data_IF_228492894194
#
_entry.id   IF_228492894194
#
_cell.length_a   1.000
_cell.length_b   1.000
_cell.length_c   1.000
_cell.angle_alpha   90.00
_cell.angle_beta   90.00
_cell.angle_gamma   90.00
#
_symmetry.space_group_name_H-M   'P 1'
#
loop_
_entity.id
_entity.type
_entity.pdbx_description
1 polymer ?
#
# COMPACT_ATOMS: atom_id res chain seq x y z
N UNK A 1 -13.20 12.95 -8.52
CA UNK A 1 -12.57 13.25 -7.15
C UNK A 1 -12.11 11.55 -6.81
N UNK A 2 -11.03 11.55 -6.10
CA UNK A 2 -9.86 10.28 -5.98
C UNK A 2 -11.03 8.96 -5.09
N UNK A 3 -10.66 7.91 -5.82
CA UNK A 3 -11.88 6.36 -5.23
C UNK A 3 -10.71 5.62 -5.12
N UNK A 4 -10.83 4.75 -3.86
CA UNK A 4 -9.91 3.49 -3.86
C UNK A 4 -10.63 2.61 -3.76
N UNK A 5 -9.72 1.34 -4.59
CA UNK A 5 -10.47 0.00 -4.43
C UNK A 5 -9.15 -1.02 -4.47
N UNK A 6 -10.07 -1.98 -4.15
CA UNK A 6 -9.43 -3.17 -4.29
C UNK A 6 -9.45 -3.99 -5.44
N UNK A 7 -7.83 -4.04 -5.68
CA UNK A 7 -7.59 -4.88 -6.86
C UNK A 7 -7.68 -6.57 -6.98
N UNK A 8 -9.21 -7.32 -7.30
CA UNK A 8 -9.23 -8.29 -7.14
C UNK A 8 -8.89 -9.46 -8.23
N UNK A 9 -8.38 -8.60 -9.05
CA UNK A 9 -7.91 -9.45 -10.39
C UNK A 9 -7.01 -8.68 -11.17
N UNK A 10 -6.16 -9.75 -11.77
CA UNK A 10 -5.21 -9.60 -12.37
C UNK A 10 -5.52 -8.89 -14.25
N UNK A 11 -5.02 -7.53 -14.18
CA UNK A 11 -5.56 -7.42 -15.62
C UNK A 11 -4.07 -6.49 -16.23
N UNK A 12 -4.09 -6.44 -17.64
CA UNK A 12 -2.92 -5.41 -18.53
C UNK A 12 -3.01 -3.78 -17.70
N UNK A 13 -3.81 -3.42 -17.33
CA UNK A 13 -3.92 -2.56 -16.63
C UNK A 13 -3.23 -2.43 -15.28
N UNK A 14 -3.49 -2.94 -14.38
CA UNK A 14 -2.89 -3.31 -13.73
C UNK A 14 -1.65 -3.29 -13.25
N UNK A 15 -0.90 -4.42 -14.47
CA UNK A 15 0.43 -4.85 -14.67
C UNK A 15 1.00 -3.79 -15.40
N UNK A 16 0.31 -2.75 -15.97
CA UNK A 16 0.97 -1.45 -16.83
C UNK A 16 1.50 -0.34 -15.47
N UNK A 17 0.57 -0.57 -14.59
CA UNK A 17 0.17 0.80 -12.98
C UNK A 17 1.52 0.03 -12.49
N UNK A 18 1.83 -1.05 -11.69
CA UNK A 18 2.66 -1.46 -11.08
C UNK A 18 4.42 -1.17 -12.13
N UNK A 19 4.33 -1.88 -13.50
CA UNK A 19 5.57 -1.00 -13.93
C UNK A 19 6.29 0.37 -14.17
N UNK A 20 4.89 1.04 -13.96
CA UNK A 20 5.03 2.28 -13.83
C UNK A 20 5.53 3.39 -12.56
N UNK A 21 4.87 2.43 -11.65
CA UNK A 21 4.86 3.33 -10.23
C UNK A 21 6.30 2.40 -9.08
N UNK A 22 6.18 1.15 -9.44
CA UNK A 22 7.02 0.55 -8.69
C UNK A 22 8.32 1.14 -8.66
N UNK A 23 9.46 1.56 -10.31
CA UNK A 23 10.48 2.71 -9.64
C UNK A 23 10.79 3.88 -9.21
N UNK A 24 9.36 4.24 -8.89
CA UNK A 24 9.02 5.42 -7.99
C UNK A 24 9.55 5.38 -6.94
N UNK A 25 9.03 4.09 -6.18
CA UNK A 25 8.79 3.48 -4.90
C UNK A 25 10.15 3.35 -4.22
N UNK A 26 11.03 2.71 -5.30
CA UNK A 26 12.71 2.60 -5.10
C UNK A 26 13.13 2.12 -6.73
N UNK A 27 13.99 2.98 -6.77
CA UNK A 27 15.29 2.72 -8.31
C UNK A 27 15.59 1.68 -8.41
N UNK A 28 15.90 0.75 -7.49
CA UNK A 28 16.50 -0.72 -7.26
C UNK A 28 15.19 -1.86 -7.74
N UNK A 29 14.28 -1.16 -7.21
CA UNK A 29 12.90 -2.61 -7.13
C UNK A 29 12.98 -2.85 -8.59
N UNK A 30 12.77 -4.52 -8.15
CA UNK A 30 12.98 -5.42 -9.72
C UNK A 30 11.51 -5.41 -9.86
N UNK A 31 10.76 -4.95 -11.53
CA UNK A 31 9.22 -5.40 -11.88
C UNK A 31 9.19 -6.76 -11.49
N UNK A 32 7.84 -6.81 -10.80
CA UNK A 32 7.27 -8.09 -10.88
C UNK A 32 6.87 -8.91 -11.92
N UNK A 33 6.82 -10.21 -12.02
CA UNK A 33 6.02 -10.90 -13.24
C UNK A 33 4.58 -10.39 -13.14
N UNK A 34 3.79 -10.56 -14.56
CA UNK A 34 3.04 -10.87 -14.40
C UNK A 34 1.98 -12.13 -13.20
N UNK A 35 2.75 -13.31 -13.05
CA UNK A 35 2.15 -14.48 -12.37
C UNK A 35 2.49 -13.85 -10.60
N UNK A 36 3.36 -13.01 -10.49
CA UNK A 36 3.72 -12.58 -8.93
C UNK A 36 2.90 -11.79 -8.75
N UNK A 37 2.41 -11.04 -9.62
CA UNK A 37 1.43 -10.12 -9.13
C UNK A 37 -0.24 -10.54 -9.13
N UNK A 38 -0.10 -11.95 -9.49
CA UNK A 38 -1.35 -12.27 -9.79
C UNK A 38 -2.02 -13.54 -8.92
N UNK A 39 -0.19 -13.88 -7.89
CA UNK A 39 -0.26 -14.62 -6.84
C UNK A 39 -0.68 -13.79 -5.39
N UNK A 40 0.00 -12.36 -5.57
CA UNK A 40 -0.38 -11.40 -4.38
C UNK A 40 -1.60 -11.23 -4.54
N UNK A 41 -2.43 -10.81 -5.55
CA UNK A 41 -3.85 -10.73 -5.56
C UNK A 41 -4.33 -11.90 -5.33
N UNK A 42 -4.18 -12.30 -5.48
CA UNK A 42 -5.00 -14.18 -5.24
C UNK A 42 -4.47 -14.30 -3.82
N UNK A 43 -3.65 -14.43 -2.90
CA UNK A 43 -3.39 -14.21 -1.92
C UNK A 43 -4.63 -13.73 -0.77
N UNK A 44 -4.87 -14.94 0.54
CA UNK A 44 -5.77 -14.55 1.46
C UNK A 44 -5.37 -13.46 2.04
N UNK A 45 -3.89 -13.23 2.72
CA UNK A 45 -3.31 -12.10 3.63
C UNK A 45 -2.90 -11.24 2.67
N UNK A 46 -2.62 -11.02 1.42
CA UNK A 46 -2.27 -9.74 0.75
C UNK A 46 -3.76 -9.00 0.19
N UNK A 47 -3.94 -7.50 0.71
CA UNK A 47 -5.11 -6.80 0.19
C UNK A 47 -4.25 -5.18 -0.62
N UNK A 48 -4.70 -5.89 -1.91
CA UNK A 48 -3.67 -4.72 -2.72
C UNK A 48 -5.07 -3.16 -2.93
N UNK A 49 -4.88 -2.22 -2.70
CA UNK A 49 -5.22 -1.40 -2.89
C UNK A 49 -5.25 0.09 -3.86
N UNK A 50 -5.84 0.42 -4.44
CA UNK A 50 -5.57 1.20 -5.66
C UNK A 50 -6.06 2.17 -5.69
N UNK A 51 -5.60 3.61 -6.39
CA UNK A 51 -6.39 5.02 -6.14
C UNK A 51 -6.40 5.14 -7.68
N UNK A 52 -8.00 5.73 -7.95
CA UNK A 52 -8.07 6.14 -9.46
C UNK A 52 -8.76 7.26 -9.19
N UNK A 53 -8.65 8.20 -10.15
CA UNK A 53 -9.50 9.76 -10.41
C UNK A 53 -10.73 9.04 -11.02
N UNK A 54 -12.01 9.15 -10.73
CA UNK A 54 -13.35 8.58 -11.47
C UNK A 54 -13.76 9.60 -12.09
N UNK A 55 -13.46 10.42 -12.46
CA UNK A 55 -13.12 11.79 -13.86
C UNK A 55 -12.81 11.49 -14.74
N UNK A 56 -11.05 10.54 -14.28
CA UNK A 56 -10.41 9.90 -15.99
C UNK A 56 -10.92 8.80 -16.47
N UNK A 57 -11.64 8.93 -17.80
CA UNK A 57 -12.18 7.85 -18.62
C UNK A 57 -11.55 6.68 -18.98
N UNK A 58 -10.38 6.55 -18.72
CA UNK A 58 -9.33 5.95 -18.88
C UNK A 58 -9.01 4.99 -17.88
N UNK A 59 -9.34 5.98 -16.33
CA UNK A 59 -8.85 4.89 -15.10
C UNK A 59 -7.39 4.35 -14.68
N UNK A 60 -6.78 5.68 -14.60
CA UNK A 60 -5.11 5.30 -14.43
C UNK A 60 -5.14 4.96 -13.04
N UNK A 61 -4.38 4.42 -12.89
CA UNK A 61 -4.02 3.89 -11.27
C UNK A 61 -3.04 5.13 -11.28
N UNK A 62 -3.16 5.82 -10.13
CA UNK A 62 -2.40 6.62 -9.70
C UNK A 62 -1.73 6.79 -7.88
N UNK A 63 -2.39 5.23 -7.65
CA UNK A 63 -0.91 5.24 -6.43
C UNK A 63 -1.47 4.06 -6.12
N UNK A 64 -1.20 3.08 -5.48
CA UNK A 64 -1.25 1.79 -4.81
C UNK A 64 -0.43 1.44 -3.73
N UNK A 65 -1.24 0.73 -2.55
CA UNK A 65 -0.42 0.25 -1.43
C UNK A 65 -1.12 -1.59 -1.17
N UNK A 66 0.45 -2.27 -0.48
CA UNK A 66 -0.49 -3.49 -0.12
C UNK A 66 -0.79 -3.47 1.46
N UNK A 67 -1.98 -4.17 2.29
CA UNK A 67 -2.26 -3.93 3.60
C UNK A 67 -2.03 -6.01 3.33
N UNK A 68 -1.15 -6.37 4.34
CA UNK A 68 -0.96 -7.38 4.68
C UNK A 68 -1.72 -7.84 6.04
N UNK A 69 -2.45 -9.00 6.43
CA UNK A 69 -3.53 -9.34 7.47
C UNK A 69 -2.61 -10.48 7.65
N UNK A 70 -2.46 -11.23 9.10
CA UNK A 70 -2.24 -12.26 9.46
C UNK A 70 -2.17 -12.54 10.31
N UNK A 71 -2.83 -13.61 11.12
CA UNK A 71 -3.12 -13.86 12.19
C UNK A 71 -1.49 -15.24 13.34
N UNK A 72 -1.24 -14.49 14.22
CA UNK A 72 -0.25 -15.04 14.74
C UNK A 72 -1.04 -15.42 16.15
N UNK A 73 -0.25 -16.24 17.31
CA UNK A 73 -1.18 -16.40 18.39
C UNK A 73 -1.83 -15.69 19.25
N UNK A 74 -1.05 -14.61 19.42
CA UNK A 74 -2.04 -13.65 19.84
C UNK A 74 -2.92 -12.50 19.55
N UNK A 75 -3.52 -12.47 18.00
CA UNK A 75 -4.60 -11.98 17.37
C UNK A 75 -3.96 -11.96 16.19
N UNK A 76 -5.00 -11.11 15.21
CA UNK A 76 -4.43 -10.58 14.13
C UNK A 76 -3.62 -9.71 13.90
N UNK A 77 -3.28 -9.61 13.23
CA UNK A 77 -1.92 -8.49 12.70
C UNK A 77 -2.24 -7.55 11.69
N UNK A 78 -1.72 -6.36 11.11
CA UNK A 78 -1.69 -5.42 9.91
C UNK A 78 -0.15 -5.10 9.48
N UNK A 79 0.03 -5.11 8.24
CA UNK A 79 1.34 -4.17 7.94
C UNK A 79 0.53 -3.40 6.50
N UNK A 80 1.42 -2.65 6.56
CA UNK A 80 1.44 -1.28 5.34
C UNK A 80 2.39 -1.80 4.55
N UNK A 81 2.22 -1.87 3.46
CA UNK A 81 3.60 -2.38 2.37
C UNK A 81 3.52 -1.33 1.35
N UNK A 82 4.53 -0.89 0.56
CA UNK A 82 5.06 -0.66 -0.84
C UNK A 82 4.06 0.54 -1.26
N UNK A 83 3.59 2.00 -0.24
CA UNK A 83 2.90 2.40 -0.80
C UNK A 83 3.00 3.41 -1.36
N UNK A 84 2.88 3.71 -2.86
CA UNK A 84 3.28 4.81 -3.73
C UNK A 84 2.56 5.85 -4.67
N UNK A 85 2.53 6.52 -4.77
CA UNK A 85 1.71 7.21 -5.28
C UNK A 85 2.23 7.98 -6.62
N UNK A 86 1.64 8.10 -7.96
CA UNK A 86 2.58 8.61 -9.01
C UNK A 86 2.89 10.27 -8.31
N UNK A 87 4.02 10.39 -8.81
CA UNK A 87 4.67 11.62 -8.93
C UNK A 87 3.77 12.70 -9.27
N UNK A 88 3.38 12.25 -10.67
CA UNK A 88 2.49 13.48 -11.15
C UNK A 88 0.76 13.47 -10.86
N UNK A 89 0.52 12.98 -9.52
CA UNK A 89 -0.83 12.86 -8.96
C UNK A 89 -0.32 13.24 -7.56
N UNK A 90 0.72 13.45 -7.01
CA UNK A 90 1.18 14.10 -5.67
C UNK A 90 0.28 15.64 -5.65
N UNK A 91 0.55 15.59 -4.42
CA UNK A 91 -0.74 17.10 -3.83
C UNK A 91 -1.99 16.95 -3.77
N UNK A 92 -2.53 15.61 -4.00
CA UNK A 92 -3.92 15.39 -4.44
C UNK A 92 -4.42 14.34 -3.34
N UNK A 93 -3.94 14.00 -1.97
CA UNK A 93 -4.42 13.82 -0.76
C UNK A 93 -4.71 11.69 -0.90
N UNK A 94 -4.20 11.62 -2.18
CA UNK A 94 -4.08 9.88 -2.50
C UNK A 94 -3.64 9.05 -1.76
N UNK A 95 -2.04 9.06 -0.99
CA UNK A 95 -1.30 8.82 -0.05
C UNK A 95 -2.74 8.45 1.38
N UNK A 96 -3.01 9.78 1.64
CA UNK A 96 -3.44 9.48 2.62
C UNK A 96 -4.56 9.09 2.71
N UNK A 97 -5.68 8.71 1.76
CA UNK A 97 -6.98 8.38 1.16
C UNK A 97 -6.65 6.85 1.38
N UNK A 98 -5.62 6.33 0.40
CA UNK A 98 -5.00 4.81 0.41
C UNK A 98 -4.84 4.38 2.34
N UNK A 99 -4.00 5.04 2.78
CA UNK A 99 -3.73 4.71 4.59
C UNK A 99 -5.29 5.03 5.34
N UNK A 100 -5.99 5.71 4.95
CA UNK A 100 -7.22 5.52 5.77
C UNK A 100 -8.11 4.59 5.11
N UNK A 101 -8.01 4.05 4.05
CA UNK A 101 -8.62 3.28 3.34
C UNK A 101 -7.91 1.59 4.12
N UNK A 102 -6.99 1.62 4.03
CA UNK A 102 -7.01 0.79 4.60
C UNK A 102 -6.96 0.60 6.28
N UNK A 103 -6.75 1.36 6.97
CA UNK A 103 -7.34 1.28 8.09
C UNK A 103 -8.48 0.55 8.03
N UNK A 104 -9.59 1.14 7.84
CA UNK A 104 -10.94 0.73 7.77
C UNK A 104 -11.05 -0.69 7.45
N UNK A 105 -10.36 -1.04 5.92
CA UNK A 105 -9.84 -2.47 5.78
C UNK A 105 -9.42 -3.58 7.01
N UNK A 106 -8.41 -3.24 7.73
CA UNK A 106 -7.84 -3.49 8.70
C UNK A 106 -8.88 -3.95 9.88
N UNK A 107 -9.22 -3.16 10.12
CA UNK A 107 -10.73 -2.71 11.04
C UNK A 107 -11.75 -4.06 11.06
N UNK A 108 -12.22 -3.55 9.22
CA UNK A 108 -13.00 -4.53 9.04
C UNK A 108 -12.76 -6.42 9.47
N UNK A 109 -11.21 -6.47 9.08
CA UNK A 109 -10.58 -7.79 9.44
C UNK A 109 -10.22 -8.26 10.72
N UNK A 110 -10.07 -7.28 11.54
CA UNK A 110 -10.49 -7.87 13.11
C UNK A 110 -8.76 -7.56 13.37
N UNK A 111 -8.53 -7.29 13.04
CA UNK A 111 -6.64 -6.63 13.39
C UNK A 111 -6.67 -5.70 14.29
N UNK A 112 -5.83 -6.40 15.42
CA UNK A 112 -5.86 -5.26 16.90
C UNK A 112 -4.74 -3.98 16.35
N UNK A 113 -3.33 -4.39 15.52
CA UNK A 113 -2.76 -3.49 15.22
C UNK A 113 -2.21 -2.88 14.12
N UNK A 114 -1.88 -2.01 13.48
CA UNK A 114 -1.53 -1.75 12.01
C UNK A 114 -0.18 -1.07 11.93
N UNK A 115 0.78 -1.76 11.54
CA UNK A 115 2.33 -1.57 11.37
C UNK A 115 2.76 -1.26 10.33
N UNK A 116 3.78 -0.36 10.52
CA UNK A 116 4.34 0.21 8.93
C UNK A 116 5.89 0.48 9.53
N UNK A 117 6.83 0.16 8.53
CA UNK A 117 8.30 0.76 8.46
C UNK A 117 8.09 1.86 7.87
N UNK A 118 9.28 2.89 7.66
CA UNK A 118 9.81 4.28 7.16
C UNK A 118 10.68 4.87 7.58
N UNK A 119 11.67 5.19 6.20
CA UNK A 119 13.20 5.66 6.86
C UNK A 119 12.77 7.07 7.79
N UNK A 120 13.97 6.96 8.30
CA UNK A 120 13.89 8.42 8.62
C UNK A 120 14.10 9.84 8.21
N UNK A 121 14.28 10.03 7.14
CA UNK A 121 14.62 10.60 5.84
C UNK A 121 13.36 11.08 5.38
N UNK A 122 12.37 9.98 5.50
CA UNK A 122 10.66 10.02 4.66
C UNK A 122 9.73 11.44 5.52
N UNK A 123 10.03 12.38 5.66
CA UNK A 123 9.28 13.53 6.67
C UNK A 123 8.31 13.70 6.49
N UNK A 124 7.97 14.11 4.68
CA UNK A 124 6.35 14.16 4.53
C UNK A 124 5.68 12.70 5.02
N UNK A 125 5.77 11.84 4.59
CA UNK A 125 5.45 10.59 4.83
C UNK A 125 4.81 10.46 6.56
N UNK A 126 6.18 10.46 7.12
CA UNK A 126 5.93 10.31 9.13
C UNK A 126 5.14 11.80 9.30
N UNK A 127 5.08 12.70 8.43
CA UNK A 127 3.67 13.43 8.55
C UNK A 127 2.36 12.93 8.54
N UNK A 128 1.98 12.34 7.23
CA UNK A 128 1.03 11.67 6.61
C UNK A 128 0.62 10.37 7.33
N UNK A 129 1.73 9.85 8.17
CA UNK A 129 0.87 8.52 9.04
C UNK A 129 0.87 9.49 10.26
N UNK A 130 1.26 10.19 11.15
CA UNK A 130 0.83 10.70 12.44
C UNK A 130 -0.50 11.32 12.33
N UNK A 131 -0.48 11.91 10.95
CA UNK A 131 -2.48 12.61 10.92
C UNK A 131 -2.99 11.23 10.41
N UNK A 132 -2.64 10.40 10.21
CA UNK A 132 -3.30 8.76 10.46
C UNK A 132 -3.88 8.54 11.80
N UNK A 133 -3.33 8.70 12.28
CA UNK A 133 -3.37 8.21 14.15
C UNK A 133 -1.58 7.16 14.32
N UNK A 134 -1.20 7.28 13.31
CA UNK A 134 0.14 6.16 13.80
C UNK A 134 1.20 7.41 14.74
N UNK A 135 1.83 6.41 16.01
CA UNK A 135 2.41 6.70 16.69
C UNK A 135 3.77 5.55 16.43
N UNK A 136 5.19 6.46 16.69
CA UNK A 136 6.82 6.13 16.56
C UNK A 136 6.84 5.14 17.31
N UNK A 137 6.70 4.09 17.31
CA UNK A 137 7.30 2.61 18.26
C UNK A 137 8.82 2.83 19.02
N UNK A 138 9.01 2.52 20.03
CA UNK A 138 10.25 2.42 20.80
C UNK A 138 10.32 0.58 20.86
N UNK A 139 11.31 0.72 19.01
CA UNK A 139 10.86 -0.75 19.69
C UNK A 139 12.25 -0.82 17.86
N UNK A 140 13.18 -2.01 17.69
CA UNK A 140 13.30 -2.02 16.63
C UNK A 140 13.14 -3.08 15.68
N UNK A 141 13.43 -2.79 14.49
CA UNK A 141 13.38 -4.01 13.24
C UNK A 141 14.88 -4.55 12.90
N UNK A 142 14.72 -5.32 13.05
CA UNK A 142 16.27 -6.24 12.88
C UNK A 142 15.88 -7.29 11.29
N UNK A 143 16.93 -7.09 10.47
CA UNK A 143 17.06 -7.54 9.17
C UNK A 143 17.73 -8.81 8.95
N UNK A 144 17.81 -9.92 8.25
CA UNK A 144 18.66 -11.20 8.15
C UNK A 144 18.55 -11.38 6.50
N UNK A 145 19.34 -11.42 5.43
CA UNK A 145 18.96 -11.84 4.12
C UNK A 145 19.49 -13.24 4.75
N UNK A 146 18.70 -14.47 4.22
CA UNK A 146 19.11 -15.69 3.97
C UNK A 146 19.87 -16.80 3.10
#
# INVERSE_FOLDING_TARGET
MIKIFEITEMSQKVYDAFERLLPQLSSSAKIPTWEELEDLINSKAGIVLAAVDDEDPEGTILGTMTLVVFRIPTGVRAWVEDVVVDKEARGKGIGEKLIRTSIERAKAEGSKTIDLTSRPSRVEAHRLYKRCGFEMRETCVFRRIP
#
